data_IF_948555940828
#
_entry.id   IF_948555940828
#
_cell.length_a   1.000
_cell.length_b   1.000
_cell.length_c   1.000
_cell.angle_alpha   90.00
_cell.angle_beta   90.00
_cell.angle_gamma   90.00
#
_symmetry.space_group_name_H-M   'P 1'
#
loop_
_entity.id
_entity.type
_entity.pdbx_description
1 polymer ?
#
# COMPACT_ATOMS: atom_id res chain seq x y z
N UNK A 1 -25.57 12.11 -0.53
CA UNK A 1 -25.92 11.81 1.02
C UNK A 1 -25.48 9.91 0.72
N UNK A 2 -24.91 9.95 1.42
CA UNK A 2 -24.39 8.61 2.07
C UNK A 2 -23.55 8.70 3.03
N UNK A 3 -24.18 8.31 4.08
CA UNK A 3 -23.49 8.66 5.99
C UNK A 3 -22.51 7.99 6.19
N UNK A 4 -21.61 7.91 6.24
CA UNK A 4 -20.33 7.13 6.77
C UNK A 4 -20.59 6.97 8.55
N UNK A 5 -20.91 5.72 9.18
CA UNK A 5 -20.70 5.64 10.67
C UNK A 5 -19.78 4.65 10.48
N UNK A 6 -18.89 5.57 11.63
CA UNK A 6 -17.97 5.40 12.27
C UNK A 6 -17.50 4.17 13.53
N UNK A 7 -17.17 2.84 13.53
CA UNK A 7 -17.69 2.34 14.54
C UNK A 7 -16.22 2.43 15.05
N UNK A 8 -16.27 2.63 16.70
CA UNK A 8 -15.34 2.29 17.96
C UNK A 8 -15.48 1.28 18.47
N UNK A 9 -14.16 0.47 18.56
CA UNK A 9 -14.75 -0.78 19.54
C UNK A 9 -14.02 -0.88 20.64
N UNK A 10 -14.97 -0.65 21.82
CA UNK A 10 -14.46 -0.37 22.76
C UNK A 10 -13.96 -1.89 23.46
N UNK A 11 -12.73 -1.90 23.98
CA UNK A 11 -12.49 -3.38 24.79
C UNK A 11 -12.90 -3.07 26.25
N UNK A 12 -13.59 -4.21 26.61
CA UNK A 12 -14.53 -4.58 28.24
C UNK A 12 -13.25 -5.56 28.88
N UNK A 13 -12.68 -5.80 29.63
CA UNK A 13 -11.71 -6.93 30.36
C UNK A 13 -12.84 -7.19 31.67
N UNK A 14 -13.33 -8.31 31.66
CA UNK A 14 -13.63 -8.90 32.51
C UNK A 14 -13.10 -10.43 33.14
N UNK A 15 -12.50 -10.02 34.38
CA UNK A 15 -12.07 -11.31 35.25
C UNK A 15 -12.73 -11.15 35.93
N UNK A 16 -13.01 -13.10 36.31
CA UNK A 16 -13.71 -13.53 37.33
C UNK A 16 -13.81 -15.21 37.04
N UNK A 17 -13.43 -16.23 37.42
CA UNK A 17 -13.09 -16.51 38.96
C UNK A 17 -13.41 -17.92 38.86
N UNK A 18 -12.53 -18.65 39.81
CA UNK A 18 -12.15 -19.89 39.90
C UNK A 18 -13.25 -20.64 40.72
N UNK A 19 -14.13 -21.40 40.71
CA UNK A 19 -14.30 -22.42 42.10
C UNK A 19 -14.42 -23.66 41.72
N UNK A 20 -13.81 -24.71 42.27
CA UNK A 20 -13.43 -25.99 42.82
C UNK A 20 -14.82 -26.11 43.41
N UNK A 21 -15.62 -27.61 42.95
CA UNK A 21 -16.13 -28.06 43.67
C UNK A 21 -16.06 -29.38 43.72
N UNK A 22 -15.82 -30.56 44.49
CA UNK A 22 -15.50 -31.73 45.35
C UNK A 22 -16.52 -33.02 44.73
N UNK A 23 -15.33 -33.98 44.62
CA UNK A 23 -15.85 -34.85 44.42
C UNK A 23 -16.06 -36.00 46.09
N UNK A 24 -17.06 -36.83 46.12
CA UNK A 24 -17.71 -38.13 47.18
C UNK A 24 -18.17 -39.23 46.54
N UNK A 25 -17.69 -40.14 46.95
CA UNK A 25 -18.25 -41.78 45.83
C UNK A 25 -19.21 -41.66 47.21
N UNK A 26 -20.09 -43.05 46.73
CA UNK A 26 -20.66 -44.42 47.28
C UNK A 26 -21.79 -44.86 46.57
N UNK A 27 -22.11 -45.85 46.22
CA UNK A 27 -22.05 -46.74 46.68
C UNK A 27 -22.30 -48.17 45.79
N UNK A 28 -22.16 -49.31 46.49
CA UNK A 28 -22.19 -51.03 45.36
C UNK A 28 -23.41 -51.23 46.08
N UNK A 29 -23.50 -52.67 45.42
CA UNK A 29 -24.59 -53.25 44.77
C UNK A 29 -25.55 -54.06 45.63
N UNK A 30 -26.85 -54.60 45.62
CA UNK A 30 -27.52 -55.39 46.34
C UNK A 30 -28.36 -56.58 45.38
N UNK A 31 -28.55 -58.05 45.01
CA UNK A 31 -29.14 -58.59 44.10
C UNK A 31 -29.98 -59.25 44.71
N UNK A 32 -31.19 -59.09 43.72
CA UNK A 32 -32.49 -59.80 43.94
C UNK A 32 -33.01 -60.63 42.46
N UNK A 33 -32.75 -62.00 42.61
CA UNK A 33 -33.20 -62.53 41.55
C UNK A 33 -34.86 -62.86 41.32
N UNK A 34 -35.46 -62.34 40.09
CA UNK A 34 -36.48 -63.00 39.47
C UNK A 34 -37.17 -63.32 37.85
N UNK A 35 -36.37 -64.49 37.72
CA UNK A 35 -37.19 -65.35 36.44
C UNK A 35 -38.37 -64.77 36.01
N UNK A 36 -38.94 -64.18 35.03
CA UNK A 36 -39.63 -63.89 34.08
C UNK A 36 -39.49 -64.64 33.12
N UNK A 37 -40.77 -65.36 32.99
CA UNK A 37 -40.92 -66.60 31.61
C UNK A 37 -41.90 -65.20 30.61
N UNK A 38 -41.09 -65.36 29.70
CA UNK A 38 -41.56 -64.58 28.51
C UNK A 38 -42.14 -65.38 27.33
N UNK A 39 -43.76 -64.96 26.83
CA UNK A 39 -44.37 -65.76 26.64
C UNK A 39 -44.00 -65.30 24.80
N UNK A 40 -44.21 -66.25 24.03
CA UNK A 40 -43.96 -65.60 22.77
C UNK A 40 -44.79 -64.65 22.54
N UNK A 41 -44.28 -63.51 21.40
CA UNK A 41 -44.38 -62.13 20.86
C UNK A 41 -45.01 -62.88 19.36
N UNK A 42 -46.06 -62.44 19.20
CA UNK A 42 -46.50 -62.42 17.80
C UNK A 42 -45.83 -61.51 17.00
N UNK A 43 -45.48 -61.61 15.29
CA UNK A 43 -44.71 -61.89 14.19
C UNK A 43 -45.09 -60.03 14.11
N UNK A 44 -43.45 -59.33 14.16
CA UNK A 44 -43.20 -58.25 13.76
C UNK A 44 -43.70 -57.73 12.47
N UNK A 45 -44.71 -56.61 12.48
CA UNK A 45 -45.21 -55.61 11.62
C UNK A 45 -44.37 -55.23 10.59
N UNK A 46 -44.19 -55.33 9.16
CA UNK A 46 -43.33 -55.09 8.40
C UNK A 46 -42.15 -54.11 8.72
N UNK A 47 -41.18 -53.70 8.85
CA UNK A 47 -40.11 -52.45 9.07
C UNK A 47 -40.48 -52.12 7.47
N UNK A 48 -40.68 -50.65 7.43
CA UNK A 48 -40.97 -49.69 6.13
C UNK A 48 -38.97 -49.84 5.81
N UNK A 49 -38.86 -50.40 4.33
CA UNK A 49 -37.40 -50.35 4.52
C UNK A 49 -37.01 -48.79 4.47
N UNK A 50 -35.94 -48.52 5.20
CA UNK A 50 -35.35 -47.54 5.30
C UNK A 50 -35.32 -46.41 4.25
N UNK A 51 -36.12 -45.21 4.67
CA UNK A 51 -36.58 -44.00 3.77
C UNK A 51 -34.53 -43.99 2.59
N UNK A 52 -34.47 -43.91 1.58
CA UNK A 52 -33.19 -43.58 1.27
C UNK A 52 -33.04 -42.07 1.33
N UNK A 53 -31.85 -41.87 2.39
CA UNK A 53 -31.57 -40.49 2.63
C UNK A 53 -30.27 -40.21 1.52
N UNK A 54 -30.59 -39.59 0.31
CA UNK A 54 -29.09 -39.16 -0.33
C UNK A 54 -28.25 -38.78 0.52
N UNK A 55 -26.92 -38.95 0.39
CA UNK A 55 -25.73 -38.70 0.78
C UNK A 55 -25.93 -37.04 0.67
N UNK A 56 -26.14 -36.09 1.72
CA UNK A 56 -25.90 -34.74 2.37
C UNK A 56 -23.95 -34.55 1.47
N UNK A 57 -24.35 -33.82 0.32
CA UNK A 57 -22.94 -33.62 0.44
C UNK A 57 -22.03 -32.65 1.25
N UNK A 58 -21.04 -33.13 1.85
CA UNK A 58 -20.55 -32.42 2.73
C UNK A 58 -19.54 -30.87 2.23
N UNK A 59 -19.50 -30.09 3.13
CA UNK A 59 -18.93 -28.70 2.89
C UNK A 59 -17.25 -29.43 2.24
N UNK A 60 -17.14 -28.66 1.06
CA UNK A 60 -15.69 -28.72 0.30
C UNK A 60 -14.98 -27.12 0.30
N UNK A 61 -13.47 -27.13 -0.06
CA UNK A 61 -13.23 -25.93 -0.27
C UNK A 61 -11.89 -26.37 -0.39
N UNK A 62 -11.26 -26.13 -1.55
CA UNK A 62 -10.20 -26.62 -2.55
C UNK A 62 -9.31 -25.30 -3.12
N UNK A 63 -8.06 -25.39 -2.94
CA UNK A 63 -7.28 -24.59 -3.69
C UNK A 63 -6.81 -25.30 -4.86
N UNK A 64 -7.21 -24.75 -6.04
CA UNK A 64 -7.12 -25.23 -6.99
C UNK A 64 -5.62 -24.86 -8.08
N UNK A 65 -5.24 -23.63 -7.48
CA UNK A 65 -4.11 -23.40 -8.13
C UNK A 65 -3.76 -21.75 -6.81
N UNK A 66 -2.75 -21.26 -6.97
CA UNK A 66 -0.99 -22.48 -7.54
C UNK A 66 -1.13 -24.30 -6.61
N UNK A 67 -0.25 -24.45 -7.04
CA UNK A 67 -0.47 -26.43 -6.54
C UNK A 67 0.48 -26.17 -5.34
N UNK A 68 0.55 -26.85 -4.46
CA UNK A 68 1.26 -26.65 -2.93
C UNK A 68 3.09 -27.12 -3.19
N UNK A 69 3.63 -26.49 -2.53
CA UNK A 69 4.86 -26.08 -2.58
C UNK A 69 5.84 -25.06 -4.35
N UNK A 70 4.43 -24.73 -4.41
CA UNK A 70 5.14 -23.33 -6.06
C UNK A 70 5.55 -22.54 -5.25
N UNK A 71 6.79 -21.88 -6.42
CA UNK A 71 7.71 -20.73 -5.89
C UNK A 71 7.04 -19.91 -7.03
N UNK A 72 7.37 -18.22 -6.54
CA UNK A 72 6.77 -17.13 -7.33
C UNK A 72 8.15 -15.92 -6.94
N UNK A 73 8.67 -14.89 -7.99
CA UNK A 73 9.73 -14.24 -7.70
C UNK A 73 9.15 -13.30 -7.33
N UNK A 74 9.33 -11.80 -6.60
CA UNK A 74 8.82 -10.87 -6.75
C UNK A 74 9.23 -10.18 -7.79
N UNK A 75 9.00 -9.72 -9.36
CA UNK A 75 9.02 -9.51 -10.12
C UNK A 75 7.50 -7.86 -10.63
N UNK A 76 7.48 -7.60 -9.78
CA UNK A 76 6.52 -6.50 -9.98
C UNK A 76 6.74 -5.37 -9.14
N UNK A 77 6.09 -3.93 -9.16
CA UNK A 77 6.67 -3.29 -8.09
C UNK A 77 4.76 -2.61 -7.54
N UNK A 78 4.76 -2.80 -6.19
CA UNK A 78 3.65 -2.06 -5.96
C UNK A 78 3.83 -1.19 -4.76
N UNK A 79 3.10 0.32 -5.10
CA UNK A 79 3.64 0.75 -3.68
C UNK A 79 4.85 1.12 -3.41
N UNK A 80 5.66 0.75 -4.68
CA UNK A 80 7.50 1.30 -4.93
C UNK A 80 8.10 -0.01 -3.77
N UNK A 81 7.57 -0.74 -3.39
CA UNK A 81 7.95 -2.06 -2.87
C UNK A 81 8.33 -3.27 -3.80
N UNK A 82 9.21 -4.06 -3.97
CA UNK A 82 9.05 -5.43 -5.12
C UNK A 82 8.28 -6.36 -4.46
N UNK A 83 7.25 -7.22 -4.96
CA UNK A 83 6.29 -8.08 -5.00
C UNK A 83 5.97 -9.10 -6.04
N UNK A 84 5.89 -9.83 -5.19
CA UNK A 84 5.05 -11.68 -6.30
C UNK A 84 3.81 -11.30 -6.13
N UNK A 85 2.90 -11.17 -7.36
CA UNK A 85 1.73 -11.27 -7.72
C UNK A 85 1.28 -12.93 -7.81
N UNK A 86 0.78 -13.29 -7.09
CA UNK A 86 -0.40 -14.65 -6.57
C UNK A 86 -1.80 -14.26 -6.90
N UNK A 87 -1.89 -15.44 -7.93
CA UNK A 87 -3.63 -15.64 -8.18
C UNK A 87 -4.25 -17.10 -7.92
N UNK A 88 -4.99 -16.95 -6.63
CA UNK A 88 -5.58 -18.20 -5.86
C UNK A 88 -6.59 -18.55 -6.60
N UNK A 89 -6.68 -19.84 -7.39
CA UNK A 89 -8.30 -20.41 -8.13
C UNK A 89 -8.82 -20.88 -6.52
N UNK A 90 -9.90 -21.08 -5.89
CA UNK A 90 -10.41 -21.86 -5.30
C UNK A 90 -11.61 -22.25 -5.61
N UNK A 91 -12.04 -23.68 -5.53
CA UNK A 91 -13.46 -24.10 -5.29
C UNK A 91 -13.89 -24.43 -3.95
N UNK A 92 -15.20 -24.59 -3.80
CA UNK A 92 -16.27 -24.61 -3.01
C UNK A 92 -17.72 -25.15 -3.42
N UNK A 93 -17.82 -26.01 -2.43
CA UNK A 93 -18.92 -26.58 -2.05
C UNK A 93 -19.67 -25.99 -0.62
N UNK A 94 -21.32 -25.62 -0.55
CA UNK A 94 -22.02 -25.79 0.47
C UNK A 94 -21.61 -25.07 1.59
N UNK A 95 -20.58 -23.65 1.36
CA UNK A 95 -20.44 -22.53 2.25
C UNK A 95 -20.86 -21.53 1.92
N UNK A 96 -20.97 -20.29 2.51
CA UNK A 96 -21.69 -19.15 2.27
C UNK A 96 -21.01 -18.45 1.81
N UNK A 97 -19.34 -18.42 2.54
CA UNK A 97 -17.93 -17.64 1.29
C UNK A 97 -17.03 -18.16 1.74
N UNK A 98 -15.70 -17.83 1.44
CA UNK A 98 -14.11 -18.38 1.27
C UNK A 98 -13.40 -17.50 1.46
N UNK A 99 -12.98 -17.66 2.63
CA UNK A 99 -11.96 -16.54 2.78
C UNK A 99 -10.36 -16.72 2.80
N UNK A 100 -9.77 -16.58 1.88
CA UNK A 100 -7.71 -17.01 2.09
C UNK A 100 -7.36 -15.86 3.31
N UNK A 101 -6.46 -17.13 3.90
CA UNK A 101 -5.25 -16.59 5.01
C UNK A 101 -3.93 -16.94 4.51
N UNK A 102 -2.87 -15.69 5.41
CA UNK A 102 -1.54 -16.48 5.33
C UNK A 102 -1.27 -16.51 6.70
N UNK A 103 -0.07 -17.60 6.90
CA UNK A 103 0.88 -17.58 8.12
C UNK A 103 -0.41 -17.91 9.65
N UNK A 104 -1.46 -18.27 9.34
CA UNK A 104 -2.55 -18.19 9.76
C UNK A 104 -2.76 -17.28 10.50
N UNK A 105 -2.74 -15.59 10.42
CA UNK A 105 -3.40 -14.51 11.13
C UNK A 105 -3.57 -13.83 10.01
N UNK A 106 -2.95 -13.48 9.26
CA UNK A 106 -2.94 -12.49 8.14
C UNK A 106 -4.01 -13.20 7.27
N UNK A 107 -5.54 -12.28 6.80
CA UNK A 107 -6.45 -12.51 6.18
C UNK A 107 -5.62 -11.62 4.61
N UNK A 108 -5.72 -12.38 3.70
CA UNK A 108 -5.53 -12.04 2.49
C UNK A 108 -6.47 -10.81 1.60
N UNK A 109 -7.95 -11.45 1.80
CA UNK A 109 -9.20 -11.28 1.31
C UNK A 109 -9.76 -12.66 1.27
N UNK A 110 -11.22 -12.50 0.96
CA UNK A 110 -12.03 -13.04 0.04
C UNK A 110 -12.22 -13.52 -1.12
N UNK A 111 -12.76 -14.97 -1.57
CA UNK A 111 -12.44 -15.12 -2.83
C UNK A 111 -13.64 -14.86 -3.53
N UNK A 112 -13.83 -14.19 -4.87
CA UNK A 112 -14.86 -13.74 -5.69
C UNK A 112 -14.58 -13.82 -7.02
N UNK A 113 -15.62 -14.86 -7.82
CA UNK A 113 -16.07 -15.84 -8.55
C UNK A 113 -14.74 -17.07 -8.98
N UNK A 114 -14.27 -17.10 -7.41
CA UNK A 114 -13.62 -18.67 -7.90
C UNK A 114 -12.09 -18.26 -7.81
N UNK A 115 -11.91 -17.13 -7.19
CA UNK A 115 -10.81 -16.48 -7.70
C UNK A 115 -9.98 -15.21 -6.42
N UNK A 116 -8.98 -14.91 -5.91
CA UNK A 116 -8.05 -14.32 -5.44
C UNK A 116 -7.09 -13.74 -5.55
N UNK A 117 -6.55 -12.01 -6.32
CA UNK A 117 -5.16 -11.90 -6.21
C UNK A 117 -4.18 -11.17 -5.26
N UNK A 118 -3.57 -11.37 -4.83
CA UNK A 118 -2.15 -10.69 -3.91
C UNK A 118 -1.15 -10.66 -4.31
N UNK A 119 -0.62 -9.67 -4.04
CA UNK A 119 0.69 -9.49 -3.80
C UNK A 119 1.60 -9.32 -2.23
N UNK A 120 2.65 -10.11 -2.43
CA UNK A 120 3.27 -11.13 -1.33
C UNK A 120 4.88 -9.82 -1.78
N UNK A 121 5.06 -8.99 -0.40
CA UNK A 121 5.91 -7.80 -0.03
C UNK A 121 6.99 -8.70 0.00
N UNK A 122 6.77 -10.10 1.01
CA UNK A 122 7.86 -10.14 1.95
C UNK A 122 8.32 -11.27 1.38
N UNK A 123 9.40 -11.92 1.42
CA UNK A 123 10.05 -12.86 0.92
C UNK A 123 9.67 -14.33 2.24
N UNK A 124 10.31 -15.76 1.84
CA UNK A 124 10.26 -16.67 2.50
C UNK A 124 9.11 -17.66 2.45
N UNK A 125 8.99 -18.62 3.18
CA UNK A 125 7.81 -19.77 2.85
C UNK A 125 6.22 -19.04 3.87
N UNK A 126 5.52 -19.49 2.82
CA UNK A 126 3.95 -18.69 3.12
C UNK A 126 3.15 -20.02 3.35
N UNK A 127 2.62 -20.43 4.48
CA UNK A 127 1.38 -20.98 4.95
C UNK A 127 -0.18 -20.19 4.15
N UNK A 128 -0.39 -21.40 2.96
CA UNK A 128 -2.07 -20.53 2.74
C UNK A 128 -3.03 -21.91 3.20
N UNK A 129 -4.04 -21.19 3.86
CA UNK A 129 -5.64 -21.84 3.80
C UNK A 129 -6.16 -20.49 3.44
N UNK A 130 -7.40 -21.36 2.55
CA UNK A 130 -8.56 -21.54 1.99
C UNK A 130 -9.79 -21.71 3.16
N UNK A 131 -10.37 -21.23 3.30
CA UNK A 131 -11.49 -21.65 4.69
C UNK A 131 -12.88 -20.72 4.15
N UNK A 132 -13.86 -22.48 3.97
CA UNK A 132 -15.25 -21.68 3.97
C UNK A 132 -15.78 -22.00 4.93
N UNK A 133 -16.47 -20.46 5.37
CA UNK A 133 -17.66 -20.40 6.31
C UNK A 133 -19.44 -20.63 5.49
N UNK A 134 -19.77 -20.34 7.09
CA UNK A 134 -21.55 -20.68 6.62
C UNK A 134 -21.64 -19.23 7.00
N UNK A 135 -23.40 -19.13 6.86
CA UNK A 135 -23.62 -17.72 7.25
C UNK A 135 -23.62 -17.06 8.13
N UNK A 136 -23.33 -17.52 9.34
CA UNK A 136 -23.22 -17.51 10.48
C UNK A 136 -21.52 -17.09 10.93
N UNK A 137 -20.48 -17.45 10.35
CA UNK A 137 -19.21 -17.60 10.19
C UNK A 137 -18.69 -18.45 10.61
N UNK A 138 -19.56 -19.79 11.08
CA UNK A 138 -18.47 -20.49 11.68
C UNK A 138 -18.44 -21.49 10.29
N UNK A 139 -16.34 -22.11 10.43
CA UNK A 139 -15.46 -22.80 10.03
C UNK A 139 -16.40 -23.61 9.44
N UNK A 140 -16.44 -24.41 7.84
CA UNK A 140 -17.09 -25.47 7.46
C UNK A 140 -16.05 -26.52 6.97
N UNK A 141 -15.20 -26.19 5.70
CA UNK A 141 -14.22 -26.77 5.66
C UNK A 141 -12.96 -25.50 4.92
N UNK A 142 -11.74 -26.75 4.82
CA UNK A 142 -10.55 -26.00 4.92
C UNK A 142 -9.92 -26.54 3.83
N UNK A 143 -8.99 -25.75 3.15
CA UNK A 143 -7.74 -26.62 2.62
C UNK A 143 -6.30 -25.43 2.48
N UNK A 144 -5.41 -26.37 2.46
CA UNK A 144 -4.15 -26.29 3.21
C UNK A 144 -3.04 -26.41 2.13
N UNK A 145 -2.03 -25.21 1.71
CA UNK A 145 -0.86 -25.47 1.05
C UNK A 145 0.37 -24.00 1.50
N UNK A 146 1.31 -24.70 0.88
CA UNK A 146 2.53 -23.73 1.14
C UNK A 146 3.22 -22.83 -0.21
N UNK A 147 3.61 -21.92 -0.23
CA UNK A 147 4.15 -21.17 -1.53
C UNK A 147 5.56 -20.71 -0.86
N UNK A 148 6.58 -20.53 -1.65
CA UNK A 148 7.82 -19.83 -1.47
C UNK A 148 7.69 -18.11 -2.06
N UNK A 149 7.71 -17.21 -1.81
CA UNK A 149 8.35 -15.83 -2.21
C UNK A 149 9.46 -15.71 -2.25
N UNK A 150 10.27 -15.51 -3.22
CA UNK A 150 11.69 -15.51 -3.88
C UNK A 150 11.56 -13.99 -3.80
N UNK A 151 12.79 -13.31 -3.51
CA UNK A 151 13.19 -11.66 -4.16
C UNK A 151 13.76 -12.00 -5.67
N UNK A 152 13.80 -10.71 -6.11
CA UNK A 152 13.86 -10.04 -7.44
C UNK A 152 15.57 -10.46 -7.61
N UNK A 153 16.06 -11.33 -8.50
CA UNK A 153 17.27 -11.61 -9.25
C UNK A 153 18.31 -10.40 -9.34
N UNK A 154 17.25 -9.12 -9.11
CA UNK A 154 18.08 -7.85 -9.25
C UNK A 154 17.62 -6.69 -8.79
N UNK A 155 17.82 -6.35 -7.87
CA UNK A 155 17.44 -5.46 -6.83
C UNK A 155 17.74 -4.01 -7.23
N UNK A 156 18.85 -3.82 -8.07
CA UNK A 156 19.39 -2.16 -8.59
C UNK A 156 18.18 -0.98 -8.81
N UNK A 157 18.81 -0.12 -8.70
CA UNK A 157 17.73 0.80 -9.33
C UNK A 157 17.65 0.54 -10.51
N UNK A 158 18.04 0.48 -11.65
CA UNK A 158 17.90 0.28 -13.05
C UNK A 158 16.75 -0.86 -13.43
N UNK A 159 16.90 -1.84 -12.56
CA UNK A 159 16.02 -3.20 -12.79
C UNK A 159 15.16 -2.66 -12.11
N UNK A 160 14.26 -1.99 -11.25
CA UNK A 160 13.57 -1.20 -10.67
C UNK A 160 13.10 -0.42 -11.74
N UNK A 161 13.36 0.48 -12.41
CA UNK A 161 13.07 1.53 -13.44
C UNK A 161 12.31 0.75 -14.63
N UNK A 162 12.82 -0.76 -15.07
CA UNK A 162 12.01 -1.89 -16.06
C UNK A 162 10.81 -2.26 -15.39
N UNK A 163 11.06 -2.34 -13.91
CA UNK A 163 9.56 -3.10 -13.62
C UNK A 163 8.82 -2.27 -13.35
N UNK A 164 9.18 -0.57 -13.14
CA UNK A 164 8.09 -0.21 -13.51
C UNK A 164 7.22 0.48 -14.68
N UNK A 165 8.03 0.17 -15.75
CA UNK A 165 7.62 0.21 -17.22
C UNK A 165 8.43 1.83 -17.30
N UNK A 166 9.23 2.41 -16.23
CA UNK A 166 9.65 3.63 -17.15
C UNK A 166 10.63 3.62 -18.32
N UNK A 167 10.30 4.47 -19.43
CA UNK A 167 11.24 4.69 -20.51
C UNK A 167 12.59 5.47 -20.24
N UNK A 168 13.78 5.30 -19.94
CA UNK A 168 14.89 5.42 -19.73
C UNK A 168 15.84 4.62 -20.54
N UNK A 169 17.25 6.01 -20.42
CA UNK A 169 18.51 5.19 -21.18
C UNK A 169 19.47 5.86 -19.82
N UNK A 170 20.61 4.80 -19.65
CA UNK A 170 21.97 5.49 -18.80
C UNK A 170 22.60 6.62 -19.43
N UNK A 171 22.30 7.37 -18.86
CA UNK A 171 23.19 9.02 -18.89
C UNK A 171 24.86 8.58 -18.88
N UNK A 172 25.82 9.16 -19.40
CA UNK A 172 27.14 9.33 -19.12
C UNK A 172 26.91 10.13 -17.91
N UNK A 173 28.74 9.60 -17.30
CA UNK A 173 29.13 10.61 -15.55
C UNK A 173 28.40 11.81 -16.27
N UNK A 174 27.77 12.41 -14.91
CA UNK A 174 27.71 13.77 -14.91
C UNK A 174 27.77 14.11 -13.40
N UNK A 175 28.78 15.57 -13.15
CA UNK A 175 28.77 15.95 -12.13
C UNK A 175 27.87 16.21 -10.96
N UNK A 176 28.06 15.40 -9.85
CA UNK A 176 27.09 15.12 -9.31
C UNK A 176 26.32 13.99 -9.02
N UNK A 177 26.06 13.58 -9.63
CA UNK A 177 24.91 12.92 -9.93
C UNK A 177 25.59 11.31 -9.50
N UNK A 178 25.19 10.47 -8.88
CA UNK A 178 25.38 8.91 -8.64
C UNK A 178 25.10 8.20 -9.50
N UNK A 179 23.95 7.84 -10.14
CA UNK A 179 23.63 7.18 -11.29
C UNK A 179 22.75 7.80 -12.09
N UNK A 180 23.38 8.82 -13.01
CA UNK A 180 22.70 9.27 -13.93
C UNK A 180 21.96 8.62 -15.19
N UNK A 181 20.81 9.08 -15.12
CA UNK A 181 19.72 8.41 -16.11
C UNK A 181 19.20 9.27 -16.54
N UNK A 182 18.92 9.22 -17.84
CA UNK A 182 18.15 10.00 -18.74
C UNK A 182 16.66 9.49 -19.00
N UNK A 183 15.34 10.21 -18.19
CA UNK A 183 14.18 9.62 -18.38
C UNK A 183 13.24 10.39 -19.36
N UNK A 184 12.71 9.68 -20.65
CA UNK A 184 11.61 10.12 -21.46
C UNK A 184 10.52 10.59 -20.76
N UNK A 185 9.92 12.04 -21.08
CA UNK A 185 9.24 13.01 -20.38
C UNK A 185 7.65 12.36 -19.88
N UNK A 186 7.79 11.15 -20.51
CA UNK A 186 6.09 10.93 -20.15
C UNK A 186 6.44 9.64 -19.03
N UNK A 187 6.03 9.25 -17.94
CA UNK A 187 6.23 8.51 -16.88
C UNK A 187 4.25 8.37 -16.61
N UNK A 188 4.22 7.05 -16.97
CA UNK A 188 2.63 6.05 -16.33
C UNK A 188 1.48 7.04 -16.83
N UNK A 189 1.89 7.65 -18.10
CA UNK A 189 0.83 8.68 -19.18
C UNK A 189 0.96 10.09 -18.50
N UNK A 190 1.76 10.43 -17.66
CA UNK A 190 2.20 11.71 -16.97
C UNK A 190 3.33 12.01 -17.77
N UNK A 191 2.76 13.84 -18.04
CA UNK A 191 3.70 14.30 -19.02
C UNK A 191 4.62 15.57 -17.98
N UNK A 192 6.13 15.26 -18.59
CA UNK A 192 6.72 16.56 -17.44
C UNK A 192 7.14 17.12 -18.68
N UNK A 193 6.88 18.51 -18.27
CA UNK A 193 7.36 19.58 -18.76
C UNK A 193 8.07 20.25 -18.19
N UNK A 194 9.11 21.01 -18.36
CA UNK A 194 9.91 22.53 -18.09
C UNK A 194 8.91 23.66 -18.73
N UNK A 195 8.76 24.59 -17.43
CA UNK A 195 7.86 25.40 -17.63
C UNK A 195 8.00 27.00 -18.69
N UNK A 196 9.53 27.05 -19.17
CA UNK A 196 9.55 27.64 -20.39
C UNK A 196 9.47 27.34 -21.67
N UNK A 197 9.04 25.71 -21.79
CA UNK A 197 9.13 25.44 -22.79
C UNK A 197 7.78 24.36 -23.45
N UNK A 198 7.31 24.92 -24.59
CA UNK A 198 6.03 24.17 -24.72
C UNK A 198 5.69 22.76 -24.94
N UNK A 199 7.14 22.00 -25.11
CA UNK A 199 6.74 20.58 -24.83
C UNK A 199 7.38 19.86 -24.34
N UNK A 200 7.08 18.82 -23.68
CA UNK A 200 7.74 17.63 -22.94
C UNK A 200 8.98 17.41 -23.47
N UNK A 201 10.03 17.42 -22.60
CA UNK A 201 11.69 16.79 -23.64
C UNK A 201 12.09 16.01 -22.00
N UNK A 202 12.98 14.94 -22.69
CA UNK A 202 13.58 13.83 -21.86
C UNK A 202 14.64 14.56 -20.57
N UNK A 203 14.43 13.85 -19.52
CA UNK A 203 14.95 14.82 -18.31
C UNK A 203 16.37 14.02 -17.74
N UNK A 204 17.64 14.53 -17.09
CA UNK A 204 18.82 13.94 -16.50
C UNK A 204 17.94 13.99 -15.05
N UNK A 205 18.52 12.89 -14.61
CA UNK A 205 18.30 12.94 -13.03
C UNK A 205 18.59 11.96 -12.36
N UNK A 206 19.21 11.22 -11.20
CA UNK A 206 19.73 10.17 -10.43
C UNK A 206 18.28 9.15 -10.72
N UNK A 207 18.96 7.94 -10.57
CA UNK A 207 17.83 6.91 -10.60
C UNK A 207 16.94 6.56 -9.77
N UNK A 208 17.54 7.04 -8.58
CA UNK A 208 16.20 6.89 -7.17
C UNK A 208 15.12 8.33 -7.69
N UNK A 209 15.51 9.56 -7.86
CA UNK A 209 14.42 10.29 -8.14
C UNK A 209 13.13 10.08 -9.25
N UNK A 210 14.07 9.19 -10.29
CA UNK A 210 13.50 8.40 -11.09
C UNK A 210 12.33 7.56 -10.97
N UNK A 211 12.40 6.69 -9.86
CA UNK A 211 11.38 5.89 -9.10
C UNK A 211 10.64 6.47 -8.18
N UNK A 212 10.56 7.50 -7.80
CA UNK A 212 9.73 8.44 -6.45
C UNK A 212 8.82 9.30 -7.59
N UNK A 213 9.55 9.86 -9.16
CA UNK A 213 8.30 10.57 -9.25
C UNK A 213 7.40 9.33 -10.33
N UNK A 214 7.55 8.53 -10.98
CA UNK A 214 7.01 7.16 -11.01
C UNK A 214 5.85 6.73 -9.95
N UNK A 215 6.27 7.27 -8.36
CA UNK A 215 5.26 6.81 -7.25
C UNK A 215 4.46 8.01 -7.76
N UNK A 216 4.77 9.62 -7.26
CA UNK A 216 3.61 10.68 -7.82
C UNK A 216 3.01 10.61 -8.82
N UNK A 217 3.12 9.80 -9.90
CA UNK A 217 2.48 9.68 -10.85
C UNK A 217 1.52 9.34 -10.64
N UNK A 218 1.30 8.01 -10.19
CA UNK A 218 0.42 7.33 -9.02
C UNK A 218 -0.48 8.25 -8.17
N UNK A 219 0.06 9.13 -7.06
CA UNK A 219 -0.69 9.64 -6.08
C UNK A 219 -1.49 10.74 -6.81
N UNK A 220 -1.00 11.31 -8.77
CA UNK A 220 -1.79 13.03 -8.94
C UNK A 220 -2.57 12.25 -10.00
N UNK A 221 -2.70 11.33 -10.43
CA UNK A 221 -3.40 10.48 -11.71
C UNK A 221 -4.85 10.61 -11.54
N UNK A 222 -5.65 10.26 -9.75
CA UNK A 222 -6.88 10.08 -9.56
C UNK A 222 -7.37 11.43 -9.07
N UNK A 223 -6.81 12.23 -9.48
CA UNK A 223 -6.87 13.92 -9.66
C UNK A 223 -7.21 14.48 -11.34
N UNK A 224 -7.00 13.64 -12.55
CA UNK A 224 -7.09 13.46 -13.36
C UNK A 224 -6.11 14.73 -14.24
N UNK A 225 -4.80 14.51 -13.97
CA UNK A 225 -3.96 15.13 -13.91
C UNK A 225 -2.93 14.03 -15.02
N UNK A 226 -2.49 14.78 -15.88
CA UNK A 226 -1.67 14.04 -16.84
C UNK A 226 -0.21 14.70 -17.76
N UNK A 227 -0.45 16.17 -17.09
CA UNK A 227 1.03 16.89 -16.82
C UNK A 227 1.32 17.64 -15.42
N UNK A 228 2.95 17.24 -15.17
CA UNK A 228 3.73 17.91 -14.24
C UNK A 228 4.72 18.82 -14.95
N UNK A 229 4.20 20.38 -14.47
CA UNK A 229 5.03 21.04 -15.15
C UNK A 229 5.96 21.91 -13.80
N UNK A 230 7.60 21.50 -14.51
CA UNK A 230 8.52 22.12 -13.32
C UNK A 230 9.10 22.96 -13.73
N UNK A 231 10.21 23.17 -12.53
CA UNK A 231 11.44 24.78 -13.01
C UNK A 231 12.35 24.42 -12.94
N UNK A 232 12.90 22.82 -12.43
CA UNK A 232 13.87 22.60 -12.28
C UNK A 232 14.24 21.10 -11.80
N UNK A 233 15.09 20.39 -12.20
CA UNK A 233 15.29 18.93 -11.64
C UNK A 233 17.28 19.33 -10.98
N UNK A 234 18.00 19.59 -12.53
CA UNK A 234 19.21 19.16 -12.40
C UNK A 234 20.14 20.44 -11.99
N UNK A 235 20.75 20.87 -10.96
CA UNK A 235 21.86 22.39 -11.32
C UNK A 235 22.34 22.17 -10.05
N UNK A 236 24.06 22.16 -10.62
CA UNK A 236 25.47 22.21 -9.84
C UNK A 236 25.40 23.66 -9.09
N UNK A 237 24.87 23.44 -7.93
CA UNK A 237 24.95 24.60 -7.32
C UNK A 237 24.91 24.51 -5.11
N UNK A 238 25.46 25.39 -4.81
CA UNK A 238 25.04 24.75 -3.34
C UNK A 238 23.79 25.35 -3.19
N UNK A 239 23.63 25.27 -1.68
CA UNK A 239 22.04 26.13 -1.03
C UNK A 239 22.40 27.35 -0.96
N UNK A 240 21.77 28.36 -1.59
CA UNK A 240 22.06 29.35 -1.57
C UNK A 240 22.83 30.27 -2.67
N UNK A 241 23.11 29.55 -3.31
CA UNK A 241 24.47 29.42 -4.33
C UNK A 241 26.10 29.65 -4.21
N UNK A 242 26.61 28.73 -5.31
CA UNK A 242 27.87 29.05 -5.11
C UNK A 242 28.26 27.30 -6.13
N UNK A 243 29.70 27.13 -5.97
CA UNK A 243 30.05 26.19 -6.16
C UNK A 243 30.06 24.85 -5.35
N UNK A 244 29.99 23.73 -5.31
CA UNK A 244 29.80 22.82 -4.30
C UNK A 244 31.45 22.09 -4.24
N UNK A 245 31.99 22.07 -5.40
CA UNK A 245 33.61 21.71 -5.31
C UNK A 245 34.14 22.85 -4.75
N UNK A 246 34.19 23.99 -4.36
CA UNK A 246 35.03 24.79 -3.51
C UNK A 246 34.83 24.26 -1.82
N UNK A 247 34.18 23.51 -1.51
CA UNK A 247 34.26 22.58 -0.28
C UNK A 247 33.79 23.74 1.26
N UNK A 248 33.41 25.13 0.66
CA UNK A 248 32.79 26.00 1.62
C UNK A 248 31.17 26.03 1.94
N UNK A 249 30.27 25.31 0.92
CA UNK A 249 29.32 25.63 1.05
C UNK A 249 28.69 24.29 1.23
N UNK A 250 26.79 23.78 1.46
CA UNK A 250 25.89 22.70 1.70
C UNK A 250 25.50 22.61 -0.38
N UNK A 251 25.94 21.28 -0.76
CA UNK A 251 25.60 21.23 -2.13
C UNK A 251 23.58 21.17 -1.69
N UNK A 252 23.01 21.71 -3.14
CA UNK A 252 21.76 21.18 -2.88
C UNK A 252 21.48 20.16 -3.68
N UNK A 253 20.21 19.46 -3.07
CA UNK A 253 20.08 18.01 -3.99
C UNK A 253 19.75 18.21 -5.13
N UNK A 254 19.68 19.66 -5.63
CA UNK A 254 19.48 19.41 -7.39
C UNK A 254 20.97 19.45 -7.82
N UNK A 255 21.99 19.64 -7.06
CA UNK A 255 23.32 19.30 -7.73
C UNK A 255 23.77 17.76 -7.48
N UNK A 256 22.93 17.17 -6.85
CA UNK A 256 23.28 15.35 -7.01
C UNK A 256 21.87 15.31 -8.10
N UNK A 257 21.03 15.87 -8.29
CA UNK A 257 19.91 15.53 -9.26
C UNK A 257 18.50 14.53 -9.01
N UNK A 258 18.60 15.28 -7.48
CA UNK A 258 18.20 13.95 -6.49
C UNK A 258 16.52 14.91 -5.66
N UNK A 259 16.23 16.14 -6.59
CA UNK A 259 15.07 17.27 -6.40
C UNK A 259 14.35 17.56 -7.73
N UNK A 260 13.13 17.95 -7.37
CA UNK A 260 12.49 18.72 -8.45
C UNK A 260 11.49 20.02 -8.01
N UNK A 261 11.44 20.60 -8.41
CA UNK A 261 10.74 21.89 -8.01
C UNK A 261 9.36 21.54 -8.84
N UNK A 262 8.29 21.86 -8.28
CA UNK A 262 6.94 21.88 -9.26
C UNK A 262 6.10 22.22 -8.87
N UNK A 263 6.19 23.28 -9.87
CA UNK A 263 5.20 24.52 -10.21
C UNK A 263 3.88 24.33 -10.45
N UNK A 264 2.89 23.31 -11.31
CA UNK A 264 1.67 23.37 -11.48
C UNK A 264 1.53 21.73 -11.95
N UNK A 265 0.08 21.19 -11.81
CA UNK A 265 -0.50 20.33 -12.50
C UNK A 265 -1.23 20.39 -13.81
N UNK A 266 -0.88 20.08 -14.72
CA UNK A 266 -2.18 20.21 -15.63
C UNK A 266 -3.34 19.31 -16.02
N UNK A 267 -4.68 19.07 -15.99
CA UNK A 267 -5.89 18.55 -15.90
C UNK A 267 -6.21 18.44 -17.45
N UNK A 268 -6.16 17.23 -17.48
CA UNK A 268 -6.56 16.28 -18.89
C UNK A 268 -7.47 16.80 -19.28
N UNK A 269 -7.43 16.96 -20.85
CA UNK A 269 -8.24 17.39 -21.95
C UNK A 269 -9.07 18.97 -21.55
N UNK A 270 -8.72 19.76 -20.46
CA UNK A 270 -9.22 20.96 -20.55
C UNK A 270 -8.67 22.22 -20.27
N UNK A 271 -6.85 21.72 -20.40
CA UNK A 271 -6.11 22.92 -20.45
C UNK A 271 -6.24 23.70 -19.28
N UNK A 272 -6.56 23.83 -18.11
CA UNK A 272 -6.38 23.94 -16.38
C UNK A 272 -5.11 23.62 -15.94
N UNK A 273 -5.03 24.47 -15.16
CA UNK A 273 -4.06 23.69 -14.12
C UNK A 273 -3.94 23.91 -12.84
N UNK A 274 -3.98 23.16 -11.47
CA UNK A 274 -3.47 23.45 -10.21
C UNK A 274 -1.86 24.17 -9.84
N UNK A 275 -2.07 25.24 -9.71
CA UNK A 275 -0.72 25.79 -9.73
C UNK A 275 -0.56 26.39 -8.21
N UNK A 276 0.87 26.15 -8.20
CA UNK A 276 1.42 26.11 -6.90
C UNK A 276 1.38 27.43 -6.51
N UNK A 277 1.49 28.68 -7.51
CA UNK A 277 1.69 29.87 -7.48
C UNK A 277 0.34 30.66 -6.76
N UNK A 278 -1.02 30.15 -7.75
CA UNK A 278 -2.06 31.20 -7.32
C UNK A 278 -3.55 30.04 -7.09
N UNK A 279 -3.36 28.70 -6.85
CA UNK A 279 -3.94 28.13 -6.23
C UNK A 279 -3.30 27.59 -4.63
N UNK A 280 -2.56 27.85 -4.36
CA UNK A 280 -2.25 27.25 -2.70
C UNK A 280 -2.68 28.63 -2.24
N UNK A 281 -3.21 28.28 -1.38
CA UNK A 281 -3.46 29.29 0.07
C UNK A 281 -2.63 29.41 1.39
N UNK A 282 -1.90 30.50 1.95
CA UNK A 282 -1.13 30.13 2.58
C UNK A 282 -1.91 30.20 3.96
N UNK A 283 -1.50 29.41 4.45
CA UNK A 283 -2.35 29.30 6.37
C UNK A 283 -1.16 29.18 7.11
N UNK A 284 -1.60 29.30 8.60
CA UNK A 284 -0.56 29.35 9.32
C UNK A 284 -0.38 28.52 10.10
N UNK A 285 -1.28 27.23 9.98
CA UNK A 285 -1.12 25.81 10.42
C UNK A 285 -0.84 24.84 9.48
N UNK A 286 0.23 24.69 9.04
CA UNK A 286 0.54 23.61 8.58
C UNK A 286 2.15 22.99 8.30
N UNK A 287 1.99 22.02 9.84
CA UNK A 287 3.14 21.20 10.34
C UNK A 287 2.46 19.71 10.48
N UNK A 288 1.51 19.92 10.49
CA UNK A 288 0.61 18.12 10.55
C UNK A 288 -0.74 18.24 9.07
N UNK A 289 -0.48 17.23 8.41
CA UNK A 289 -1.78 16.69 7.68
C UNK A 289 -3.04 16.10 8.51
N UNK A 290 -3.88 16.49 7.95
CA UNK A 290 -4.32 17.10 6.88
C UNK A 290 -4.20 18.69 7.23
N UNK A 291 -3.62 19.58 6.02
CA UNK A 291 -3.44 21.12 6.11
C UNK A 291 -5.07 21.67 5.55
N UNK A 292 -5.03 22.82 6.72
CA UNK A 292 -6.80 23.57 6.20
C UNK A 292 -6.30 23.61 4.54
N UNK A 293 -7.50 24.01 3.96
CA UNK A 293 -7.61 24.26 2.60
C UNK A 293 -8.80 25.07 2.20
N UNK A 294 -8.46 26.15 1.79
CA UNK A 294 -9.70 27.11 0.73
C UNK A 294 -10.15 26.84 -0.40
N UNK A 295 -11.43 26.15 -1.09
CA UNK A 295 -11.47 25.44 -2.13
C UNK A 295 -11.07 24.72 -2.47
N UNK A 296 -11.25 24.06 -4.00
CA UNK A 296 -11.16 22.84 -4.36
C UNK A 296 -9.43 22.83 -4.80
N UNK A 297 -8.92 23.19 -5.70
CA UNK A 297 -7.94 23.64 -5.57
C UNK A 297 -6.89 23.50 -4.98
N UNK A 298 -7.03 24.31 -3.88
CA UNK A 298 -5.96 24.31 -2.53
C UNK A 298 -5.95 23.33 -2.23
N UNK A 299 -7.32 22.24 -1.82
CA UNK A 299 -7.21 21.52 -1.50
C UNK A 299 -6.33 19.94 -2.03
N UNK A 300 -6.81 20.00 -2.98
CA UNK A 300 -6.39 19.11 -3.98
C UNK A 300 -4.54 18.94 -3.57
N UNK A 301 -3.95 20.27 -4.22
CA UNK A 301 -2.54 20.80 -3.60
C UNK A 301 -1.96 20.30 -2.84
N UNK A 302 -3.03 20.53 -1.33
CA UNK A 302 -2.54 20.40 -0.22
C UNK A 302 -2.41 18.51 0.09
N UNK A 303 -3.68 17.91 -0.07
CA UNK A 303 -3.79 16.71 -0.43
C UNK A 303 -2.23 15.78 -1.23
N UNK A 304 -1.91 16.24 -2.10
CA UNK A 304 -1.10 16.04 -3.09
C UNK A 304 0.41 16.37 -2.37
N UNK A 305 0.46 17.08 -1.34
CA UNK A 305 1.83 17.90 -1.01
C UNK A 305 2.12 16.54 0.50
N UNK A 306 0.76 16.42 1.15
CA UNK A 306 -0.19 15.64 2.55
C UNK A 306 0.85 14.16 1.60
N UNK A 307 0.09 13.30 0.99
CA UNK A 307 0.69 12.16 0.22
C UNK A 307 1.79 11.74 0.12
N UNK A 308 2.34 13.01 -0.77
CA UNK A 308 4.08 12.86 -1.20
C UNK A 308 4.81 13.11 -0.07
N UNK A 309 4.33 13.19 1.00
CA UNK A 309 5.35 13.36 2.88
C UNK A 309 5.14 12.53 3.58
N UNK A 310 3.41 12.10 3.45
CA UNK A 310 2.89 10.61 4.33
C UNK A 310 3.54 9.43 3.85
N UNK A 311 3.42 9.44 2.72
CA UNK A 311 3.72 7.70 2.12
C UNK A 311 5.15 7.84 1.98
N UNK A 312 6.01 8.61 2.37
CA UNK A 312 7.64 8.81 1.98
C UNK A 312 8.08 8.76 0.90
N UNK A 313 7.42 9.13 -0.62
CA UNK A 313 7.90 9.54 -1.64
C UNK A 313 9.01 10.33 -1.39
N UNK A 314 9.21 11.22 -0.82
CA UNK A 314 9.97 12.30 -1.18
C UNK A 314 10.34 12.16 0.44
N UNK A 315 11.51 12.55 1.25
CA UNK A 315 11.72 13.33 2.61
C UNK A 315 11.30 14.68 2.69
N UNK A 316 11.75 15.52 1.68
CA UNK A 316 11.73 17.14 1.81
C UNK A 316 10.38 17.00 1.43
N UNK A 317 9.56 17.81 1.70
CA UNK A 317 8.48 18.14 0.37
C UNK A 317 8.38 20.01 1.04
N UNK A 318 9.00 20.88 0.34
CA UNK A 318 9.07 22.13 0.92
C UNK A 318 7.24 22.85 -0.13
N UNK A 319 6.78 23.34 0.88
CA UNK A 319 5.20 23.93 -0.19
C UNK A 319 5.65 25.60 0.25
N UNK A 320 4.62 26.25 -1.28
CA UNK A 320 4.51 27.27 -0.55
C UNK A 320 4.45 28.16 0.49
N UNK A 321 3.90 27.63 1.74
CA UNK A 321 4.28 28.32 3.02
C UNK A 321 5.70 28.26 3.74
N UNK A 322 6.39 27.33 3.17
CA UNK A 322 8.04 27.58 3.90
C UNK A 322 8.46 28.77 3.55
N UNK A 323 8.87 29.45 2.66
CA UNK A 323 9.13 30.73 2.76
C UNK A 323 9.11 31.47 1.28
N UNK A 324 9.58 32.80 1.34
CA UNK A 324 9.35 33.81 0.15
C UNK A 324 9.67 32.91 -1.16
N UNK A 325 10.76 32.07 -1.09
CA UNK A 325 11.68 31.49 -2.30
C UNK A 325 10.73 30.59 -2.83
N UNK A 326 9.96 30.01 -1.84
CA UNK A 326 8.92 28.35 -2.78
C UNK A 326 7.66 29.19 -2.81
N UNK A 327 7.36 30.22 -2.99
CA UNK A 327 5.82 30.86 -3.04
C UNK A 327 5.48 30.26 -4.56
N UNK A 328 6.01 29.85 -5.56
CA UNK A 328 5.50 29.51 -7.27
C UNK A 328 5.62 28.04 -7.09
N UNK A 329 6.62 27.30 -6.35
CA UNK A 329 6.37 25.84 -6.65
C UNK A 329 6.61 25.06 -5.07
N UNK A 330 6.31 23.43 -5.37
CA UNK A 330 6.95 22.78 -4.38
C UNK A 330 8.13 22.19 -4.49
N UNK A 331 9.29 22.08 -3.86
CA UNK A 331 10.40 21.97 -4.12
C UNK A 331 10.49 20.37 -3.14
N UNK A 332 10.48 19.33 -3.74
CA UNK A 332 10.79 18.25 -3.04
C UNK A 332 12.16 17.30 -3.63
N UNK A 333 12.29 16.73 -2.25
CA UNK A 333 14.03 16.23 -2.48
C UNK A 333 14.05 14.50 -1.73
N UNK A 334 15.22 14.20 -1.69
CA UNK A 334 15.82 12.82 -1.35
C UNK A 334 16.75 12.87 0.09
N UNK A 335 16.53 13.78 0.81
CA UNK A 335 17.57 14.03 1.22
C UNK A 335 17.70 12.87 2.91
N UNK A 336 18.89 12.11 2.98
CA UNK A 336 18.63 11.33 3.38
C UNK A 336 18.37 11.24 5.18
N UNK A 337 18.51 10.31 6.33
CA UNK A 337 17.87 10.69 8.01
C UNK A 337 16.73 12.24 8.03
N UNK A 338 16.19 12.72 6.80
CA UNK A 338 15.42 13.97 7.30
C UNK A 338 13.77 13.16 6.77
N UNK A 339 13.03 13.35 7.29
CA UNK A 339 11.13 13.37 6.98
C UNK A 339 10.77 15.02 7.11
N UNK A 340 10.21 15.81 6.71
CA UNK A 340 9.85 17.17 6.77
C UNK A 340 9.33 17.87 5.73
N UNK A 341 8.08 18.08 6.30
CA UNK A 341 7.14 18.69 5.53
C UNK A 341 6.82 20.24 6.07
N UNK A 342 7.99 20.71 4.57
CA UNK A 342 8.11 22.38 5.01
C UNK A 342 6.72 23.32 5.37
N UNK A 343 6.08 23.56 6.12
CA UNK A 343 5.42 24.48 6.06
C UNK A 343 5.38 25.70 7.04
N UNK A 344 6.34 26.99 6.53
CA UNK A 344 6.78 28.04 6.97
C UNK A 344 6.26 28.04 8.53
N UNK A 345 6.94 28.38 9.47
CA UNK A 345 6.41 29.24 10.42
C UNK A 345 6.09 30.41 10.38
N UNK A 346 5.10 31.04 10.58
CA UNK A 346 4.54 32.57 10.46
C UNK A 346 5.89 33.11 10.24
N UNK A 347 6.02 33.89 9.01
CA UNK A 347 7.37 35.03 9.02
C UNK A 347 7.36 35.93 10.29
N UNK A 348 7.88 35.33 10.82
CA UNK A 348 7.93 36.14 12.77
C UNK A 348 9.23 35.35 13.61
N UNK A 349 10.04 34.30 13.01
CA UNK A 349 11.26 33.91 13.36
C UNK A 349 12.00 33.93 12.05
N UNK A 350 13.22 35.43 11.98
CA UNK A 350 13.90 35.59 11.33
C UNK A 350 15.01 33.97 11.38
N UNK A 351 15.65 32.93 12.13
CA UNK A 351 16.59 32.58 12.37
C UNK A 351 15.99 31.14 11.58
N UNK A 352 14.63 30.87 11.16
CA UNK A 352 14.36 29.76 10.12
C UNK A 352 15.02 30.77 8.88
N UNK A 353 15.02 31.57 8.38
CA UNK A 353 15.53 32.34 7.07
C UNK A 353 16.90 32.17 6.92
N UNK A 354 17.27 31.82 7.66
CA UNK A 354 19.09 31.77 7.83
C UNK A 354 19.33 30.09 7.75
N UNK A 355 18.58 29.31 7.60
CA UNK A 355 18.86 28.17 7.13
C UNK A 355 18.93 28.40 5.38
N UNK A 356 19.24 29.03 5.13
CA UNK A 356 19.32 28.82 3.54
C UNK A 356 19.44 27.09 2.76
N UNK A 357 18.12 26.76 2.14
CA UNK A 357 18.18 25.58 1.35
C UNK A 357 18.69 25.76 -0.23
#
# INVERSE_FOLDING_TARGET
>A
MISSAALALALALALTGCRSADLSPSDAPSPDGAVRVVEPAAPDAGVEPDAFVPPVDEPSVRIDSPSDGAVFVQDEIVEGDWAARVTFSVSASDVARVDVWADDDFLLGDVVDGALTYWFRGEGLRRIAAIGYDAAGVELARDEITLTVEPPGDTSCHAMLDALGVDWEAAGPTRGIADPVRVQPVINGVAFRYVSRSEPTAMLMDCELAIRLSRLTEVILPYGIDELIHIGIYNYRCIGGGDPDSGTCTPSQHAYARAIDIHAFGLAGTGDTYSTETDWVITRRADECPIDATGDKDRILKEIACTMWAEGIFQIVLTPNYNAAHRNHFHVDLSEGSMYLGQGVSGLDPLVDGLGH
#
